data_IF_770117284296
#
_entry.id   IF_770117284296
#
_cell.length_a   1.000
_cell.length_b   1.000
_cell.length_c   1.000
_cell.angle_alpha   90.00
_cell.angle_beta   90.00
_cell.angle_gamma   90.00
#
_symmetry.space_group_name_H-M   'P 1'
#
loop_
_entity.id
_entity.type
_entity.pdbx_description
1 polymer ?
#
# COMPACT_ATOMS: atom_id res chain seq x y z
N UNK A 1 22.43 5.43 4.30
CA UNK A 1 21.75 4.45 4.27
C UNK A 1 21.47 3.86 5.30
N UNK A 2 20.04 3.43 5.32
CA UNK A 2 19.39 2.06 6.51
C UNK A 2 19.65 1.02 6.17
N UNK A 3 20.25 -0.10 6.65
CA UNK A 3 19.81 -1.60 6.39
C UNK A 3 19.02 -2.51 6.81
N UNK A 4 18.19 -1.94 7.89
CA UNK A 4 16.81 -2.68 9.03
C UNK A 4 16.23 -1.67 9.25
N UNK A 5 15.26 -1.88 9.66
CA UNK A 5 13.45 -1.30 10.92
C UNK A 5 14.70 -0.37 11.98
N UNK A 6 15.26 -1.61 12.54
CA UNK A 6 16.08 -0.94 13.91
C UNK A 6 16.93 0.40 13.50
N UNK A 7 17.90 0.00 12.58
CA UNK A 7 19.08 1.52 12.08
C UNK A 7 17.90 2.85 11.38
N UNK A 8 16.91 2.50 10.46
CA UNK A 8 15.67 3.63 10.39
C UNK A 8 15.09 3.79 12.03
N UNK A 9 14.60 3.82 12.44
CA UNK A 9 14.33 4.51 13.84
C UNK A 9 15.04 4.75 14.44
N UNK A 10 16.40 4.48 14.62
CA UNK A 10 17.61 4.78 15.21
C UNK A 10 18.36 6.10 14.60
N UNK A 11 18.47 6.26 13.38
CA UNK A 11 18.58 7.07 12.45
C UNK A 11 17.47 8.87 12.92
N UNK A 12 16.27 8.46 13.19
CA UNK A 12 15.07 8.96 13.07
C UNK A 12 15.10 9.56 14.47
N UNK A 13 15.19 8.65 15.68
CA UNK A 13 15.51 8.89 16.98
C UNK A 13 16.52 9.79 17.28
N UNK A 14 17.57 9.41 16.56
CA UNK A 14 18.84 10.72 16.78
C UNK A 14 18.99 12.11 15.97
N UNK A 15 18.42 11.97 15.12
CA UNK A 15 18.33 13.23 14.16
C UNK A 15 17.09 14.00 14.63
N UNK A 16 15.96 13.41 15.66
CA UNK A 16 14.90 14.34 15.96
C UNK A 16 13.71 14.71 14.25
N UNK A 17 14.10 13.93 13.51
CA UNK A 17 13.08 13.89 12.23
C UNK A 17 12.33 12.66 11.99
N UNK A 18 11.17 12.88 11.54
CA UNK A 18 10.17 11.89 10.91
C UNK A 18 10.72 10.67 9.87
N UNK A 19 10.51 9.65 10.10
CA UNK A 19 11.10 8.14 9.60
C UNK A 19 10.61 8.81 7.79
N UNK A 20 9.89 9.38 7.45
CA UNK A 20 9.23 9.94 6.15
C UNK A 20 11.07 10.42 5.67
N UNK A 21 11.08 11.41 6.37
CA UNK A 21 12.39 12.26 5.86
C UNK A 21 13.97 11.26 6.02
N UNK A 22 13.62 10.61 6.60
CA UNK A 22 15.41 9.28 6.75
C UNK A 22 14.98 8.50 5.45
N UNK A 23 14.09 7.87 4.73
CA UNK A 23 13.51 7.37 3.65
C UNK A 23 13.17 8.53 2.69
N UNK A 24 12.94 9.47 2.76
CA UNK A 24 13.04 10.35 1.68
C UNK A 24 14.81 10.84 0.90
N UNK A 25 15.58 11.32 2.25
CA UNK A 25 16.96 11.55 1.86
C UNK A 25 17.94 10.32 1.40
N UNK A 26 17.56 8.60 1.64
CA UNK A 26 17.84 7.60 1.26
C UNK A 26 17.16 7.81 0.13
N UNK A 27 16.14 7.62 -0.36
CA UNK A 27 15.67 7.66 -1.73
C UNK A 27 16.43 8.66 -3.22
N UNK A 28 16.39 10.10 -2.17
CA UNK A 28 17.38 11.11 -2.90
C UNK A 28 18.72 10.58 -3.40
N UNK A 29 19.34 9.96 -1.97
CA UNK A 29 20.94 9.41 -2.79
C UNK A 29 20.37 7.98 -3.66
N UNK A 30 19.96 7.49 -3.32
CA UNK A 30 20.15 6.43 -4.50
C UNK A 30 19.18 6.11 -5.91
N UNK A 31 18.94 7.24 -6.15
CA UNK A 31 17.76 7.72 -7.48
C UNK A 31 18.56 9.37 -8.11
N UNK A 32 19.63 9.42 -7.38
CA UNK A 32 19.90 11.13 -8.14
C UNK A 32 18.72 11.96 -8.30
N UNK A 33 17.83 12.28 -7.49
CA UNK A 33 16.00 12.67 -7.45
C UNK A 33 16.08 13.55 -6.46
N UNK A 34 15.94 15.13 -7.17
CA UNK A 34 15.06 16.04 -6.28
C UNK A 34 14.23 15.54 -5.16
N UNK A 35 13.77 15.83 -4.38
CA UNK A 35 12.30 15.92 -3.22
C UNK A 35 11.06 16.19 -4.11
N UNK A 36 11.08 16.81 -4.97
CA UNK A 36 10.02 16.76 -5.65
C UNK A 36 9.70 16.33 -6.64
N UNK A 37 10.52 15.48 -7.34
CA UNK A 37 11.05 14.64 -8.39
C UNK A 37 10.63 13.18 -7.35
N UNK A 38 10.59 12.71 -6.12
CA UNK A 38 10.61 11.35 -5.47
C UNK A 38 8.70 11.74 -4.78
N UNK A 39 8.41 12.92 -4.71
CA UNK A 39 6.72 12.96 -4.35
C UNK A 39 6.14 13.28 -5.21
N UNK A 40 6.33 13.97 -6.51
CA UNK A 40 5.45 13.55 -7.92
C UNK A 40 6.02 12.27 -8.06
N UNK A 41 6.50 11.15 -8.07
CA UNK A 41 6.66 9.73 -8.42
C UNK A 41 5.48 9.28 -7.39
N UNK A 42 5.42 9.72 -6.40
CA UNK A 42 5.01 8.93 -4.93
C UNK A 42 3.42 9.42 -5.33
N UNK A 43 3.12 10.24 -5.79
CA UNK A 43 1.89 11.26 -5.36
C UNK A 43 1.11 10.32 -7.32
N UNK A 44 1.58 9.86 -8.11
CA UNK A 44 1.15 9.21 -9.37
C UNK A 44 1.14 7.50 -8.67
N UNK A 45 1.99 7.23 -7.89
CA UNK A 45 1.89 5.53 -7.23
C UNK A 45 0.42 5.69 -6.58
N UNK A 46 -0.02 7.06 -5.51
CA UNK A 46 -0.97 6.90 -4.49
C UNK A 46 -2.43 7.09 -5.89
N UNK A 47 -2.04 8.15 -6.87
CA UNK A 47 -3.36 8.13 -7.93
C UNK A 47 -3.89 6.84 -8.39
N UNK A 48 -3.00 6.04 -8.78
CA UNK A 48 -3.31 4.54 -9.14
C UNK A 48 -3.66 3.39 -8.10
N UNK A 49 -3.31 3.82 -6.79
CA UNK A 49 -3.51 2.93 -5.77
C UNK A 49 -4.77 3.37 -4.91
N UNK A 50 -5.34 4.46 -5.34
CA UNK A 50 -7.22 5.23 -4.99
C UNK A 50 -7.76 4.90 -6.07
N UNK A 51 -7.27 4.32 -7.45
CA UNK A 51 -8.16 4.64 -8.26
C UNK A 51 -8.69 2.95 -8.26
N UNK A 52 -7.76 1.70 -8.34
CA UNK A 52 -8.06 0.66 -8.46
C UNK A 52 -8.22 0.04 -7.00
N UNK A 53 -8.46 0.88 -5.63
CA UNK A 53 -9.31 0.42 -4.97
C UNK A 53 -10.41 0.45 -4.48
N UNK A 54 -11.37 2.02 -5.19
CA UNK A 54 -12.04 2.84 -5.44
C UNK A 54 -13.10 2.18 -6.72
N UNK A 55 -12.44 1.54 -7.63
CA UNK A 55 -12.91 1.32 -8.97
C UNK A 55 -13.75 0.35 -8.95
N UNK A 56 -13.55 -0.95 -8.37
CA UNK A 56 -14.45 -2.08 -8.17
C UNK A 56 -15.71 -2.33 -7.09
N UNK A 57 -15.64 -1.13 -6.07
CA UNK A 57 -16.41 -1.02 -5.21
C UNK A 57 -18.44 -0.64 -6.36
N UNK A 58 -17.89 0.53 -6.78
CA UNK A 58 -19.43 0.84 -8.18
C UNK A 58 -19.27 -0.07 -9.15
N UNK A 59 -18.59 -0.32 -10.03
CA UNK A 59 -18.13 -0.96 -11.30
C UNK A 59 -17.55 -2.39 -11.24
N UNK A 60 -18.08 -3.19 -10.56
CA UNK A 60 -17.99 -4.69 -10.97
C UNK A 60 -17.30 -5.48 -11.76
N UNK A 61 -15.41 -5.55 -11.63
CA UNK A 61 -14.90 -5.85 -13.10
C UNK A 61 -14.85 -7.57 -13.30
N UNK A 62 -14.79 -7.42 -14.60
CA UNK A 62 -14.81 -9.02 -14.60
C UNK A 62 -13.75 -9.77 -14.99
N UNK A 63 -13.23 -10.30 -14.20
CA UNK A 63 -11.93 -11.33 -13.76
C UNK A 63 -11.91 -12.36 -15.22
N UNK A 64 -10.60 -12.44 -15.83
CA UNK A 64 -10.58 -13.31 -16.83
C UNK A 64 -10.60 -14.96 -16.11
N UNK A 65 -11.48 -15.74 -16.75
CA UNK A 65 -12.19 -16.39 -16.40
C UNK A 65 -13.12 -16.88 -15.86
N UNK A 66 -13.45 -15.69 -15.71
CA UNK A 66 -15.47 -15.63 -14.67
C UNK A 66 -15.47 -16.14 -13.60
N UNK A 67 -14.79 -16.63 -13.10
CA UNK A 67 -14.85 -17.10 -11.86
C UNK A 67 -15.56 -16.68 -10.56
N UNK A 68 -14.71 -15.22 -10.49
CA UNK A 68 -15.14 -14.25 -9.14
C UNK A 68 -15.75 -12.97 -9.91
N UNK A 69 -16.48 -12.23 -9.55
CA UNK A 69 -16.52 -10.70 -9.76
C UNK A 69 -17.72 -10.19 -8.79
N UNK A 70 -17.55 -8.65 -9.13
CA UNK A 70 -18.44 -8.23 -7.84
C UNK A 70 -18.36 -8.57 -6.30
N UNK A 71 -16.97 -9.20 -5.81
CA UNK A 71 -17.22 -9.29 -4.76
C UNK A 71 -16.97 -8.06 -3.58
N UNK A 72 -16.08 -6.98 -4.22
CA UNK A 72 -15.61 -5.54 -3.82
C UNK A 72 -17.09 -4.61 -3.91
N UNK A 73 -17.77 -4.96 -4.73
CA UNK A 73 -19.04 -4.13 -4.66
C UNK A 73 -20.11 -4.59 -3.51
N UNK A 74 -20.17 -6.16 -3.63
CA UNK A 74 -20.98 -6.56 -2.91
C UNK A 74 -20.58 -6.55 -0.71
N UNK A 75 -19.23 -6.47 -0.57
CA UNK A 75 -18.54 -6.63 0.38
C UNK A 75 -18.91 -4.70 0.99
N UNK A 76 -18.43 -3.76 -0.13
CA UNK A 76 -18.66 -2.61 0.17
C UNK A 76 -20.40 -2.14 0.44
N UNK A 77 -21.30 -2.98 -0.01
CA UNK A 77 -22.48 -3.04 0.73
C UNK A 77 -23.04 -3.46 1.32
N UNK A 78 -21.85 -4.41 2.11
CA UNK A 78 -22.85 -4.94 3.22
C UNK A 78 -22.72 -4.90 4.29
N UNK A 79 -23.42 -4.41 5.69
CA UNK A 79 -23.69 -3.71 6.67
C UNK A 79 -22.93 -4.90 7.68
N UNK A 80 -21.26 -4.95 7.85
CA UNK A 80 -21.30 -6.04 9.02
C UNK A 80 -21.35 -5.67 10.58
N UNK A 81 -22.12 -6.60 11.50
CA UNK A 81 -22.45 -5.76 12.73
C UNK A 81 -20.85 -6.35 13.48
N UNK A 82 -20.37 -6.98 13.17
CA UNK A 82 -19.43 -7.80 13.93
C UNK A 82 -17.83 -6.96 13.40
N UNK A 83 -17.58 -6.60 11.65
CA UNK A 83 -16.33 -5.39 11.92
C UNK A 83 -16.74 -4.25 11.87
N UNK A 84 -17.91 -3.49 11.90
CA UNK A 84 -18.21 -1.89 11.67
C UNK A 84 -17.59 -1.78 10.64
N UNK A 85 -18.30 -0.79 10.31
CA UNK A 85 -17.89 0.86 8.97
C UNK A 85 -16.64 0.27 8.47
N UNK A 86 -15.58 0.82 9.52
CA UNK A 86 -13.78 1.11 8.48
C UNK A 86 -13.41 -0.33 8.11
N UNK A 87 -13.51 -1.15 9.01
CA UNK A 87 -12.84 -2.92 8.73
C UNK A 87 -13.75 -3.02 7.59
N UNK A 88 -14.86 -2.66 7.39
CA UNK A 88 -15.78 -3.13 6.23
C UNK A 88 -15.60 -2.56 4.64
N UNK A 89 -15.02 -1.11 5.25
CA UNK A 89 -14.45 -0.26 3.98
C UNK A 89 -12.65 -0.51 3.28
N UNK A 90 -11.86 -0.64 4.64
CA UNK A 90 -10.52 -1.72 4.18
C UNK A 90 -10.72 -2.84 3.68
N UNK A 91 -11.81 -4.09 3.59
CA UNK A 91 -11.60 -5.17 3.26
C UNK A 91 -12.42 -4.79 1.88
N UNK A 92 -13.35 -3.79 1.62
CA UNK A 92 -13.73 -3.64 0.33
C UNK A 92 -12.72 -3.03 -0.37
N UNK A 93 -12.01 -2.34 -0.28
CA UNK A 93 -10.82 -1.65 -1.36
C UNK A 93 -10.06 -2.98 -1.68
N UNK A 94 -9.51 -3.38 -0.51
CA UNK A 94 -8.70 -4.66 -0.97
C UNK A 94 -9.05 -5.13 -2.06
N UNK A 95 -10.04 -5.87 -1.96
CA UNK A 95 -11.02 -6.91 -3.19
C UNK A 95 -11.34 -5.99 -4.16
N UNK A 96 -11.38 -4.75 -3.92
CA UNK A 96 -11.13 -4.15 -5.26
C UNK A 96 -10.17 -3.85 -5.74
N UNK A 97 -9.06 -3.63 -5.12
CA UNK A 97 -7.82 -3.62 -6.33
C UNK A 97 -7.76 -4.75 -6.87
N UNK A 98 -7.78 -6.13 -5.60
CA UNK A 98 -7.64 -7.56 -6.25
C UNK A 98 -8.23 -7.97 -7.40
N UNK A 99 -9.87 -7.11 -7.72
CA UNK A 99 -10.85 -7.42 -8.91
C UNK A 99 -10.39 -7.04 -10.03
N UNK A 100 -9.25 -5.77 -9.71
CA UNK A 100 -8.86 -4.84 -11.11
C UNK A 100 -7.68 -5.64 -11.45
N UNK A 101 -7.20 -5.94 -10.39
CA UNK A 101 -5.83 -6.72 -10.97
C UNK A 101 -6.13 -8.33 -11.67
N UNK A 102 -7.24 -8.79 -11.08
CA UNK A 102 -7.32 -9.74 -11.95
C UNK A 102 -8.11 -9.90 -12.96
N UNK A 103 -8.48 -8.50 -13.34
CA UNK A 103 -9.38 -8.64 -15.18
C UNK A 103 -8.24 -7.66 -15.73
N UNK A 104 -7.01 -7.69 -15.86
CA UNK A 104 -5.29 -7.25 -15.87
C UNK A 104 -6.01 -5.86 -16.26
N UNK A 105 -6.55 -4.82 -15.21
CA UNK A 105 -6.37 -3.23 -15.31
C UNK A 105 -5.25 -3.15 -14.27
N UNK A 106 -4.88 -1.70 -14.53
CA UNK A 106 -3.77 -1.04 -13.58
C UNK A 106 -4.04 -0.88 -12.41
N UNK A 107 -2.86 -1.19 -11.55
CA UNK A 107 -2.89 -1.55 -10.21
C UNK A 107 -1.25 -1.32 -9.90
N UNK A 108 -0.30 -0.80 -8.58
CA UNK A 108 0.70 -0.61 -8.05
C UNK A 108 0.78 -1.71 -7.29
N UNK A 109 2.15 -2.09 -7.02
CA UNK A 109 2.78 -3.20 -6.87
C UNK A 109 2.73 -2.69 -5.18
N UNK A 110 3.07 -3.28 -4.19
CA UNK A 110 3.20 -3.15 -2.79
C UNK A 110 2.70 -4.13 -2.19
N UNK A 111 4.33 -5.17 -1.98
CA UNK A 111 5.34 -5.04 -2.89
C UNK A 111 5.15 -5.93 -4.27
N UNK A 112 4.52 -6.33 -4.22
CA UNK A 112 3.78 -7.16 -5.35
C UNK A 112 2.43 -7.20 -6.04
N UNK A 113 2.01 -7.33 -7.23
CA UNK A 113 0.36 -7.31 -8.13
C UNK A 113 -0.03 -8.31 -6.76
N UNK A 114 0.19 -9.48 -6.64
CA UNK A 114 -0.69 -10.32 -5.59
C UNK A 114 -1.23 -9.75 -4.39
N UNK A 115 -0.68 -8.94 -3.90
CA UNK A 115 -0.44 -7.97 -2.54
C UNK A 115 -1.09 -6.49 -2.71
N UNK A 116 -1.39 -6.60 -3.84
CA UNK A 116 -1.02 -4.78 -4.60
C UNK A 116 -2.53 -4.19 -3.62
N UNK A 117 -3.49 -5.38 -3.01
CA UNK A 117 -5.05 -4.63 -2.04
C UNK A 117 -4.80 -4.05 -0.98
N UNK A 118 -3.49 -4.51 -0.23
CA UNK A 118 -2.86 -4.15 1.10
C UNK A 118 -3.06 -2.77 1.15
N UNK A 119 -2.10 -2.57 0.98
CA UNK A 119 -1.56 -1.07 1.34
C UNK A 119 -2.00 -0.33 0.93
N UNK A 120 -2.97 -0.03 0.06
CA UNK A 120 -3.68 0.81 -0.29
C UNK A 120 -5.24 1.27 0.44
N UNK A 121 -5.53 0.05 0.90
CA UNK A 121 -6.83 -0.03 1.54
C UNK A 121 -6.93 0.48 3.03
N UNK A 122 -5.70 0.01 3.54
CA UNK A 122 -5.16 0.14 4.98
C UNK A 122 -5.34 2.16 4.96
N UNK A 123 -4.12 2.57 3.75
CA UNK A 123 -4.17 3.67 3.51
C UNK A 123 -5.08 4.58 3.70
N UNK A 124 -6.21 4.58 2.78
CA UNK A 124 -6.87 5.15 1.90
C UNK A 124 -8.20 5.09 3.00
N UNK A 125 -8.35 3.97 3.88
CA UNK A 125 -9.50 3.94 5.05
C UNK A 125 -9.34 4.97 6.28
N UNK A 126 -7.95 4.83 6.40
CA UNK A 126 -7.05 5.13 7.40
C UNK A 126 -7.08 6.69 7.30
N UNK A 127 -6.68 7.14 6.33
CA UNK A 127 -6.48 8.64 6.06
C UNK A 127 -8.08 9.16 5.99
N UNK A 128 -8.88 8.40 5.16
CA UNK A 128 -10.22 9.01 5.58
C UNK A 128 -11.17 9.36 6.96
N UNK A 129 -10.66 8.35 7.89
CA UNK A 129 -10.92 8.14 9.31
C UNK A 129 -10.12 9.53 10.20
N UNK A 130 -8.62 9.55 9.80
CA UNK A 130 -8.49 10.59 10.48
C UNK A 130 -8.37 12.51 9.95
N UNK A 131 -8.85 11.97 8.61
CA UNK A 131 -8.88 13.28 7.84
C UNK A 131 -7.53 13.60 7.93
N UNK A 132 -6.66 12.83 7.03
CA UNK A 132 -5.10 12.71 6.88
C UNK A 132 -5.11 14.21 5.80
N UNK A 133 -4.62 14.58 5.62
CA UNK A 133 -3.95 16.05 4.63
C UNK A 133 -3.18 15.02 3.39
N UNK A 134 -3.51 15.59 2.29
CA UNK A 134 -2.46 15.04 1.07
C UNK A 134 -0.79 14.65 1.60
N UNK A 135 -0.16 15.25 1.87
CA UNK A 135 1.12 15.25 2.49
C UNK A 135 1.07 14.37 3.91
N UNK A 136 0.43 14.10 4.55
CA UNK A 136 0.42 12.76 5.36
C UNK A 136 0.28 11.76 5.18
N UNK A 137 -0.37 11.37 3.72
CA UNK A 137 -0.53 10.43 3.16
C UNK A 137 0.75 10.09 1.89
N UNK A 138 1.39 10.23 2.07
CA UNK A 138 2.56 10.86 0.99
C UNK A 138 3.44 10.39 1.52
N UNK A 139 3.54 11.11 2.70
CA UNK A 139 4.63 10.92 4.11
C UNK A 139 4.73 9.12 3.97
N UNK A 140 3.18 8.99 4.77
CA UNK A 140 2.79 7.64 5.06
C UNK A 140 3.26 6.14 4.28
N UNK A 141 2.93 6.69 3.16
CA UNK A 141 3.20 5.94 1.76
C UNK A 141 5.01 5.43 1.99
N UNK A 142 5.16 6.70 1.67
CA UNK A 142 7.30 6.74 1.58
C UNK A 142 7.63 5.83 2.80
N UNK A 143 7.08 6.25 4.04
CA UNK A 143 7.59 5.31 5.50
C UNK A 143 7.25 3.82 4.76
N UNK A 144 6.01 3.49 4.54
CA UNK A 144 5.53 2.39 3.56
C UNK A 144 6.82 1.59 2.64
N UNK A 145 7.49 1.96 1.75
CA UNK A 145 7.91 1.71 0.72
C UNK A 145 9.73 1.71 1.60
N UNK A 146 9.59 2.64 2.33
CA UNK A 146 11.02 2.17 3.50
C UNK A 146 11.43 0.96 4.07
N UNK A 147 9.82 0.97 4.59
CA UNK A 147 10.02 -0.87 5.36
C UNK A 147 9.86 -1.84 4.31
N UNK A 148 9.32 -1.38 3.06
CA UNK A 148 8.77 -2.50 2.24
C UNK A 148 10.78 -3.10 1.64
N UNK A 149 11.29 -1.34 1.54
CA UNK A 149 12.82 -2.09 0.60
C UNK A 149 13.31 -2.68 1.83
N UNK A 150 13.48 -2.18 3.16
CA UNK A 150 14.12 -3.16 3.89
C UNK A 150 14.07 -4.82 4.00
N UNK A 151 12.06 -4.82 4.31
CA UNK A 151 11.67 -6.04 3.63
C UNK A 151 12.26 -6.83 2.75
N UNK A 152 12.16 -6.23 1.73
CA UNK A 152 12.81 -6.93 0.12
C UNK A 152 14.30 -7.31 -0.16
N UNK A 153 15.07 -6.34 0.74
CA UNK A 153 16.76 -6.43 0.66
C UNK A 153 17.31 -8.01 1.85
N UNK A 154 16.22 -8.26 2.93
CA UNK A 154 16.61 -8.67 4.07
C UNK A 154 15.99 -10.34 3.58
N UNK A 155 14.89 -10.09 3.19
CA UNK A 155 14.27 -11.50 3.12
C UNK A 155 13.44 -11.60 1.56
N UNK A 156 12.51 -12.45 1.30
CA UNK A 156 12.14 -12.54 -0.24
C UNK A 156 10.44 -11.84 -0.16
N UNK A 157 10.09 -10.98 -0.81
CA UNK A 157 8.77 -10.72 -0.93
C UNK A 157 7.85 -11.45 -2.29
N UNK A 158 8.84 -12.83 -3.08
CA UNK A 158 8.15 -13.65 -4.14
C UNK A 158 7.32 -14.36 -3.39
N UNK A 159 6.37 -14.64 -3.89
CA UNK A 159 5.05 -15.80 -3.92
C UNK A 159 5.64 -16.88 -3.78
N UNK A 160 6.58 -17.21 -5.35
CA UNK A 160 7.34 -18.23 -5.81
C UNK A 160 8.10 -18.62 -5.03
N UNK A 161 8.98 -17.84 -4.43
CA UNK A 161 9.64 -18.27 -2.84
C UNK A 161 9.57 -18.51 -1.40
N UNK A 162 8.64 -17.41 -1.20
CA UNK A 162 8.30 -17.55 0.26
C UNK A 162 6.71 -17.67 0.38
N UNK A 163 5.86 -18.01 -0.52
CA UNK A 163 4.42 -18.30 -0.50
C UNK A 163 3.63 -17.43 -0.77
N UNK A 164 2.50 -17.17 -1.10
CA UNK A 164 1.64 -16.18 -0.59
C UNK A 164 1.53 -15.35 0.60
N UNK A 165 2.17 -16.36 1.91
CA UNK A 165 2.31 -15.66 3.38
C UNK A 165 3.74 -14.45 3.09
N UNK A 166 4.73 -14.51 2.35
CA UNK A 166 6.20 -13.63 2.33
C UNK A 166 5.18 -12.57 1.40
N UNK A 167 4.27 -12.53 0.32
CA UNK A 167 3.86 -11.50 -0.41
C UNK A 167 2.98 -10.14 0.85
N UNK A 168 1.79 -11.34 1.18
CA UNK A 168 0.96 -10.57 2.06
C UNK A 168 1.46 -10.18 3.57
N UNK A 169 2.65 -10.84 4.01
CA UNK A 169 3.23 -10.24 5.44
C UNK A 169 3.96 -8.67 4.86
N UNK A 170 4.13 -9.03 3.98
CA UNK A 170 5.63 -7.74 3.71
C UNK A 170 4.66 -6.63 3.38
N UNK A 171 3.27 -6.77 2.63
CA UNK A 171 2.12 -5.99 2.45
C UNK A 171 1.53 -5.67 3.32
N UNK A 172 1.24 -6.48 4.37
CA UNK A 172 0.87 -5.89 5.86
C UNK A 172 1.46 -4.90 6.88
N UNK A 173 2.98 -5.48 6.85
CA UNK A 173 4.22 -4.85 7.33
C UNK A 173 4.35 -3.27 6.96
N UNK A 174 3.86 -3.74 5.82
CA UNK A 174 4.02 -1.95 4.54
C UNK A 174 2.73 -1.12 5.36
N UNK A 175 1.53 -1.76 5.33
CA UNK A 175 0.58 -1.07 5.75
C UNK A 175 0.35 -0.34 7.31
N UNK A 176 0.89 -1.30 8.18
CA UNK A 176 0.92 -0.93 9.52
C UNK A 176 2.08 0.09 9.34
N UNK A 177 2.78 0.39 8.99
CA UNK A 177 3.96 1.29 9.06
C UNK A 177 3.64 2.54 8.67
N UNK A 178 2.61 2.22 7.54
CA UNK A 178 1.73 3.95 7.03
C UNK A 178 0.92 4.10 7.98
#
# INVERSE_FOLDING_TARGET
MYSSIQDLIEQANTRKVPLSQIVLENEMALTDKTEQEVYELLERHYEVMAASAKKALEQPQQMIGGFISGVAARQYRYESPLVGKYLNDVMSMALSSSEVNASMGLVCAAPTGGASGVLPAVLLATAEKLRASKQQVLDALLVAAGVGAVITKNATVSGAEGGCQAECGAAAAMGAAA
#
